data_IF_100710208090
#
_entry.id   IF_100710208090
#
_cell.length_a   1.000
_cell.length_b   1.000
_cell.length_c   1.000
_cell.angle_alpha   90.00
_cell.angle_beta   90.00
_cell.angle_gamma   90.00
#
_symmetry.space_group_name_H-M   'P 1'
#
loop_
_entity.id
_entity.type
_entity.pdbx_description
1 polymer ?
#
# COMPACT_ATOMS: atom_id res chain seq x y z
N UNK A 1 0.32 -26.36 9.04
CA UNK A 1 1.56 -26.94 8.22
C UNK A 1 2.90 -26.54 9.05
N UNK A 2 3.56 -27.06 8.92
CA UNK A 2 5.34 -27.15 9.41
C UNK A 2 6.14 -26.91 7.89
N UNK A 3 6.21 -25.18 8.04
CA UNK A 3 7.22 -24.91 7.01
C UNK A 3 8.52 -25.41 7.18
N UNK A 4 9.22 -25.88 5.89
CA UNK A 4 10.97 -26.43 6.11
C UNK A 4 11.42 -24.68 5.69
N UNK A 5 12.02 -24.37 6.12
CA UNK A 5 13.27 -23.02 5.66
C UNK A 5 12.79 -22.09 5.87
N UNK A 6 13.44 -21.05 5.28
CA UNK A 6 13.26 -19.48 5.49
C UNK A 6 11.87 -19.20 4.60
N UNK A 7 11.12 -18.56 4.92
CA UNK A 7 9.68 -18.15 4.50
C UNK A 7 9.86 -16.69 4.21
N UNK A 8 8.68 -16.35 2.74
CA UNK A 8 8.38 -14.98 2.78
C UNK A 8 8.21 -14.31 3.83
N UNK A 9 8.24 -12.90 3.75
CA UNK A 9 7.60 -12.13 4.33
C UNK A 9 6.44 -11.04 3.69
N UNK A 10 5.82 -10.64 4.51
CA UNK A 10 4.13 -9.75 3.78
C UNK A 10 4.39 -8.61 4.89
N UNK A 11 4.56 -7.35 5.01
CA UNK A 11 4.14 -6.28 5.65
C UNK A 11 2.46 -5.92 5.27
N UNK A 12 1.71 -6.03 5.90
CA UNK A 12 0.27 -5.93 5.95
C UNK A 12 -0.30 -4.52 6.22
N UNK A 13 -0.71 -3.63 5.49
CA UNK A 13 -1.32 -2.05 6.04
C UNK A 13 -2.75 -2.23 5.59
N UNK A 14 -3.63 -2.18 6.71
CA UNK A 14 -4.90 -1.40 7.03
C UNK A 14 -4.99 -0.32 6.61
N UNK A 15 -6.64 -0.15 5.96
CA UNK A 15 -6.80 1.13 6.02
C UNK A 15 -7.21 2.12 7.15
N UNK A 16 -7.72 3.46 7.11
CA UNK A 16 -7.66 4.51 7.56
C UNK A 16 -8.75 4.70 9.15
N UNK A 17 -9.56 3.38 9.06
CA UNK A 17 -10.56 2.75 9.63
C UNK A 17 -10.36 1.56 10.13
N UNK A 18 -8.99 0.68 9.77
CA UNK A 18 -8.91 -0.42 9.63
C UNK A 18 -8.10 -0.66 11.19
N UNK A 19 -7.80 -1.79 11.35
CA UNK A 19 -6.77 -2.27 12.53
C UNK A 19 -6.33 -3.62 11.97
N UNK A 20 -4.94 -3.85 12.64
CA UNK A 20 -4.45 -5.32 12.48
C UNK A 20 -5.23 -6.72 12.95
N UNK A 21 -6.28 -6.53 13.91
CA UNK A 21 -7.46 -7.68 13.51
C UNK A 21 -8.21 -8.11 12.32
N UNK A 22 -8.15 -6.72 11.73
CA UNK A 22 -9.36 -6.86 10.69
C UNK A 22 -8.72 -7.80 9.79
N UNK A 23 -7.42 -7.01 9.46
CA UNK A 23 -6.24 -7.45 7.99
C UNK A 23 -5.57 -9.02 9.16
N UNK A 24 -5.72 -9.42 10.01
CA UNK A 24 -5.53 -11.09 10.45
C UNK A 24 -6.56 -11.70 10.42
N UNK A 25 -7.55 -11.12 10.31
CA UNK A 25 -9.19 -12.13 10.54
C UNK A 25 -9.36 -12.88 12.21
N UNK A 26 -9.11 -11.66 12.84
CA UNK A 26 -8.79 -12.12 14.38
C UNK A 26 -10.38 -11.28 15.17
N UNK A 27 -11.19 -10.71 14.08
CA UNK A 27 -12.45 -10.62 14.46
C UNK A 27 -13.16 -11.10 13.42
N UNK A 28 -14.45 -11.54 13.94
CA UNK A 28 -15.89 -12.28 12.63
C UNK A 28 -16.66 -10.98 12.03
N UNK A 29 -15.45 -10.08 12.06
CA UNK A 29 -15.84 -8.93 11.12
C UNK A 29 -15.90 -9.09 9.20
N UNK A 30 -16.98 -9.10 8.70
CA UNK A 30 -16.37 -8.71 7.19
C UNK A 30 -16.15 -7.69 6.51
N UNK A 31 -15.03 -6.92 5.98
CA UNK A 31 -15.02 -5.84 6.01
C UNK A 31 -13.98 -5.60 4.42
N UNK A 32 -13.80 -4.35 4.27
CA UNK A 32 -12.94 -3.89 3.07
C UNK A 32 -11.69 -4.53 3.20
N UNK A 33 -10.95 -4.78 4.40
CA UNK A 33 -9.71 -5.78 4.24
C UNK A 33 -9.34 -7.05 3.54
N UNK A 34 -10.91 -7.67 3.92
CA UNK A 34 -11.02 -8.96 3.21
C UNK A 34 -10.22 -10.04 3.57
N UNK A 35 -9.74 -9.69 5.02
CA UNK A 35 -8.89 -10.50 6.04
C UNK A 35 -7.44 -10.86 5.07
N UNK A 36 -6.55 -9.98 4.21
CA UNK A 36 -5.75 -10.24 3.20
C UNK A 36 -4.70 -11.11 3.59
N UNK A 37 -4.54 -10.14 5.15
CA UNK A 37 -3.44 -10.75 5.88
C UNK A 37 -3.44 -12.37 6.88
N UNK A 38 -4.90 -12.35 6.46
CA UNK A 38 -5.21 -14.05 6.92
C UNK A 38 -5.11 -15.07 5.76
N UNK A 39 -5.07 -14.65 4.23
CA UNK A 39 -4.92 -15.46 3.43
C UNK A 39 -3.46 -14.88 3.04
N UNK A 40 -3.08 -14.16 3.37
CA UNK A 40 -1.31 -14.38 3.21
C UNK A 40 -0.79 -15.15 3.92
N UNK A 41 -1.25 -15.57 5.25
CA UNK A 41 -0.65 -16.55 6.16
C UNK A 41 -0.87 -17.64 5.89
N UNK A 42 -1.88 -18.07 5.26
CA UNK A 42 -2.72 -19.25 4.34
C UNK A 42 -1.65 -19.76 3.05
N UNK A 43 -1.41 -18.77 2.72
CA UNK A 43 -0.42 -19.06 1.50
C UNK A 43 1.25 -19.42 1.70
N UNK A 44 1.49 -18.96 2.81
CA UNK A 44 2.74 -19.31 4.25
C UNK A 44 3.53 -18.25 3.97
N UNK A 45 3.22 -16.64 3.87
CA UNK A 45 3.97 -15.61 4.23
C UNK A 45 4.07 -16.23 5.83
N UNK A 46 5.29 -14.63 5.98
CA UNK A 46 4.99 -14.15 7.58
C UNK A 46 4.38 -12.75 7.66
N UNK A 47 3.63 -12.71 8.13
CA UNK A 47 2.95 -11.42 8.15
C UNK A 47 3.36 -10.81 9.28
N UNK A 48 3.18 -9.47 8.99
CA UNK A 48 3.87 -8.62 10.26
C UNK A 48 2.07 -7.77 9.77
N UNK A 49 1.23 -7.35 10.77
CA UNK A 49 0.27 -6.14 10.38
C UNK A 49 0.46 -4.99 11.54
N UNK A 50 0.95 -4.13 11.46
CA UNK A 50 1.18 -3.20 12.43
C UNK A 50 -0.16 -2.21 12.70
N UNK A 51 -0.58 -1.95 13.89
CA UNK A 51 -1.47 -0.85 14.31
C UNK A 51 -0.41 0.70 13.68
N UNK A 52 -1.10 1.19 12.33
CA UNK A 52 -1.32 2.26 11.78
C UNK A 52 -2.39 3.41 12.23
N UNK A 53 -1.65 4.53 12.71
CA UNK A 53 -2.73 5.83 13.34
C UNK A 53 -3.82 5.57 12.47
N UNK A 54 -4.85 5.14 13.04
CA UNK A 54 -6.29 5.40 12.61
C UNK A 54 -6.96 6.75 13.27
N UNK A 55 -8.00 6.59 12.50
CA UNK A 55 -9.13 7.97 13.05
C UNK A 55 -8.52 9.33 12.35
N UNK A 56 -9.20 9.77 11.67
CA UNK A 56 -9.02 11.28 11.42
C UNK A 56 -8.38 12.11 12.40
N UNK A 57 -9.68 12.65 13.43
CA UNK A 57 -9.22 13.35 14.60
C UNK A 57 -8.37 12.96 15.16
N UNK A 58 -7.81 11.74 15.35
CA UNK A 58 -6.89 11.49 16.02
C UNK A 58 -5.58 11.84 15.77
N UNK A 59 -5.30 11.35 14.46
CA UNK A 59 -4.46 11.54 13.73
C UNK A 59 -3.99 12.92 13.24
N UNK A 60 -4.61 13.55 13.39
CA UNK A 60 -4.67 15.49 12.95
C UNK A 60 -3.90 15.36 14.30
N UNK A 61 -4.71 15.53 15.22
CA UNK A 61 -4.52 16.22 16.45
C UNK A 61 -2.88 15.71 16.83
N UNK A 62 -2.20 14.23 16.83
CA UNK A 62 -1.02 14.21 16.39
C UNK A 62 0.20 14.60 15.20
N UNK A 63 -0.76 15.13 14.21
CA UNK A 63 0.02 15.75 13.18
C UNK A 63 0.08 17.18 13.50
N UNK A 64 -0.79 17.80 14.14
CA UNK A 64 -0.36 18.92 15.26
C UNK A 64 0.57 19.11 16.20
N UNK A 65 0.91 17.99 16.64
CA UNK A 65 2.13 17.79 17.72
C UNK A 65 3.46 17.44 16.81
N UNK A 66 3.64 16.39 15.76
CA UNK A 66 4.36 16.28 14.99
C UNK A 66 4.72 17.51 14.17
N UNK A 67 3.87 18.06 13.57
CA UNK A 67 4.59 20.20 13.19
C UNK A 67 5.11 20.86 13.67
N UNK A 68 4.87 20.91 15.25
CA UNK A 68 5.56 21.09 16.36
C UNK A 68 7.12 20.92 16.83
N UNK A 69 7.19 19.94 16.43
CA UNK A 69 8.59 19.26 16.14
C UNK A 69 9.26 18.93 14.78
N UNK A 70 8.65 19.69 13.98
CA UNK A 70 9.28 20.09 12.82
C UNK A 70 9.17 18.62 11.83
N UNK A 71 8.16 17.84 11.97
CA UNK A 71 7.86 16.63 11.40
C UNK A 71 6.50 16.91 11.08
N UNK A 72 5.97 15.61 10.54
CA UNK A 72 4.82 15.34 10.28
C UNK A 72 4.30 13.58 10.51
N UNK A 73 2.94 13.50 10.81
CA UNK A 73 2.57 12.40 11.26
C UNK A 73 2.92 11.53 10.08
N UNK A 74 2.25 11.67 8.96
CA UNK A 74 3.03 10.39 7.89
C UNK A 74 4.34 10.34 7.84
N UNK A 75 5.55 11.44 7.67
CA UNK A 75 6.59 10.98 7.67
C UNK A 75 7.56 9.52 9.09
N UNK A 76 6.48 10.14 10.53
CA UNK A 76 6.88 9.63 11.17
C UNK A 76 6.11 7.60 11.56
N UNK A 77 4.60 7.91 10.96
CA UNK A 77 4.20 6.92 10.49
C UNK A 77 4.84 5.97 9.43
N UNK A 78 5.10 6.35 8.26
CA UNK A 78 6.75 5.88 7.07
C UNK A 78 7.69 5.05 7.77
N UNK A 79 8.90 6.03 8.88
CA UNK A 79 9.85 5.81 9.59
C UNK A 79 9.19 4.79 10.78
N UNK A 80 7.91 4.23 11.21
CA UNK A 80 7.50 3.03 11.57
C UNK A 80 7.19 1.95 10.75
N UNK A 81 6.93 1.65 9.45
CA UNK A 81 6.68 1.29 8.96
C UNK A 81 8.36 0.25 8.47
N UNK A 82 9.38 1.24 7.95
CA UNK A 82 10.52 1.11 7.88
C UNK A 82 11.38 0.35 9.30
N UNK A 83 11.00 0.24 10.06
CA UNK A 83 11.07 -0.22 11.42
C UNK A 83 10.67 -1.70 11.67
N UNK A 84 9.22 -1.71 10.94
CA UNK A 84 8.76 -3.17 10.76
C UNK A 84 9.28 -4.10 10.36
N UNK A 85 10.29 -3.26 8.43
CA UNK A 85 11.03 -3.90 7.40
C UNK A 85 12.32 -4.45 8.42
N UNK A 86 12.99 -3.48 9.46
CA UNK A 86 13.92 -4.15 10.20
C UNK A 86 13.49 -5.01 10.76
N UNK A 87 12.53 -5.20 11.99
CA UNK A 87 12.23 -6.58 12.52
C UNK A 87 11.85 -7.54 11.39
N UNK A 88 11.22 -7.48 10.90
CA UNK A 88 10.96 -8.90 10.02
C UNK A 88 12.47 -9.46 8.97
N UNK A 89 13.34 -8.22 8.55
CA UNK A 89 14.71 -8.64 8.48
C UNK A 89 15.62 -9.74 9.81
N UNK A 90 15.60 -9.32 10.61
CA UNK A 90 16.28 -9.42 11.70
C UNK A 90 15.90 -10.71 11.86
N UNK A 91 14.51 -11.58 11.22
CA UNK A 91 13.71 -12.66 12.38
C UNK A 91 14.64 -14.00 11.08
N UNK A 92 15.33 -15.13 11.92
CA UNK A 92 15.70 -16.27 11.20
C UNK A 92 15.05 -16.78 10.59
N UNK A 93 13.49 -17.06 10.42
CA UNK A 93 12.29 -17.73 9.76
C UNK A 93 12.08 -16.75 8.60
N UNK A 94 12.69 -15.57 8.54
CA UNK A 94 12.01 -14.82 7.10
C UNK A 94 13.37 -14.97 5.94
N UNK A 95 13.00 -14.97 4.91
CA UNK A 95 13.92 -14.61 3.68
C UNK A 95 14.09 -12.94 3.47
N UNK A 96 15.17 -12.51 3.61
CA UNK A 96 15.29 -10.94 3.76
C UNK A 96 15.17 -10.40 2.67
N UNK A 97 15.44 -11.29 1.33
CA UNK A 97 15.16 -10.60 -0.02
C UNK A 97 14.26 -10.90 -0.50
N UNK A 98 12.88 -11.61 0.32
CA UNK A 98 11.67 -12.12 -0.16
C UNK A 98 10.84 -11.48 0.66
N UNK A 99 10.69 -10.27 0.84
CA UNK A 99 10.10 -9.42 1.88
C UNK A 99 9.00 -8.59 1.00
N UNK A 100 7.40 -8.06 0.83
CA UNK A 100 6.42 -7.14 0.54
C UNK A 100 6.10 -6.36 1.38
N UNK A 101 5.13 -5.63 0.46
CA UNK A 101 4.54 -4.88 1.31
C UNK A 101 2.97 -5.27 0.84
N UNK A 102 2.07 -4.77 1.06
CA UNK A 102 0.34 -5.10 0.71
C UNK A 102 -0.22 -4.11 1.15
N UNK A 103 -1.14 -3.35 1.20
CA UNK A 103 -1.85 -2.02 1.90
C UNK A 103 -3.20 -1.98 0.81
N UNK A 104 -4.54 -1.45 1.63
CA UNK A 104 -5.63 -1.12 1.24
C UNK A 104 -5.63 0.71 1.49
N UNK A 105 -6.31 1.06 0.94
CA UNK A 105 -6.70 2.53 1.31
C UNK A 105 -5.64 3.41 1.40
N UNK A 106 -5.90 3.70 3.15
CA UNK A 106 -4.42 4.71 3.32
C UNK A 106 -3.29 3.57 3.50
N UNK A 107 -3.66 2.57 3.88
CA UNK A 107 -2.44 1.29 3.91
C UNK A 107 -2.08 1.42 2.57
N UNK A 108 -2.62 1.38 0.97
CA UNK A 108 -2.44 1.57 0.17
C UNK A 108 -1.40 2.24 -0.33
N UNK A 109 -1.85 3.69 0.18
CA UNK A 109 -0.73 5.01 0.41
C UNK A 109 0.58 4.56 1.00
N UNK A 110 0.62 4.38 2.36
CA UNK A 110 1.34 3.98 2.82
C UNK A 110 2.16 2.74 2.29
N UNK A 111 1.58 1.63 2.07
CA UNK A 111 2.45 0.58 1.35
C UNK A 111 3.31 1.22 -0.11
N UNK A 112 2.65 1.99 -1.10
CA UNK A 112 3.25 2.70 -2.39
C UNK A 112 4.26 3.77 -1.30
N UNK A 113 4.20 4.29 -0.52
CA UNK A 113 5.83 5.54 -0.11
C UNK A 113 6.89 4.16 1.03
N UNK A 114 6.25 3.42 1.58
CA UNK A 114 7.14 2.76 1.96
C UNK A 114 7.65 2.02 1.04
N UNK A 115 7.13 1.21 0.51
CA UNK A 115 8.04 0.37 -0.65
C UNK A 115 8.86 1.62 -1.38
N UNK A 116 8.39 2.64 -2.06
CA UNK A 116 9.85 3.59 -2.27
C UNK A 116 10.52 4.29 -1.68
N UNK A 117 10.47 4.29 -0.59
CA UNK A 117 11.29 4.67 0.56
C UNK A 117 12.51 3.51 1.04
N UNK A 118 12.07 2.31 0.95
CA UNK A 118 12.61 0.66 1.63
C UNK A 118 13.06 -0.14 0.52
N UNK A 119 14.18 0.06 -0.09
CA UNK A 119 14.22 -0.78 -1.02
C UNK A 119 14.94 -2.55 -0.78
N UNK A 120 14.61 -2.58 0.31
CA UNK A 120 13.95 -4.01 0.86
C UNK A 120 13.15 -4.77 0.56
N UNK A 121 12.22 -4.34 0.28
CA UNK A 121 11.05 -4.44 -0.21
C UNK A 121 10.73 -5.08 -1.53
N UNK A 122 10.84 -6.69 -2.15
CA UNK A 122 11.09 -6.86 -3.48
C UNK A 122 9.55 -6.87 -3.82
N UNK A 123 8.62 -6.82 -3.62
CA UNK A 123 7.87 -6.50 -4.07
C UNK A 123 6.14 -5.72 -3.67
N UNK A 124 5.67 -4.31 -4.05
CA UNK A 124 4.70 -3.50 -3.79
C UNK A 124 2.81 -3.94 -4.35
N UNK A 125 2.33 -4.20 -3.21
CA UNK A 125 0.58 -4.31 -3.79
C UNK A 125 0.25 -2.85 -3.21
N UNK A 126 -0.54 -2.28 -3.89
CA UNK A 126 -1.35 -1.07 -3.63
C UNK A 126 -2.94 -1.18 -3.98
N UNK A 127 -3.90 -1.34 -2.94
CA UNK A 127 -5.41 -1.47 -3.15
C UNK A 127 -5.96 -0.12 -3.22
N UNK A 128 -7.21 0.52 -3.87
CA UNK A 128 -8.13 1.25 -3.43
C UNK A 128 -7.23 2.28 -3.13
N UNK A 129 -6.16 3.19 -3.62
CA UNK A 129 -5.58 4.21 -3.18
C UNK A 129 -4.94 5.00 -4.58
N UNK A 130 -4.42 4.02 -5.52
CA UNK A 130 -3.34 4.98 -6.65
C UNK A 130 -4.52 5.19 -7.42
N UNK A 131 -4.05 6.52 -8.21
CA UNK A 131 -4.85 7.55 -9.05
C UNK A 131 -3.49 8.90 -9.20
N UNK A 132 -3.87 9.75 -10.09
CA UNK A 132 -3.45 11.28 -10.18
C UNK A 132 -3.66 11.65 -9.04
N UNK A 133 -2.83 12.13 -7.94
CA UNK A 133 -2.99 12.33 -6.73
C UNK A 133 -3.15 13.97 -6.86
N UNK A 134 -2.34 15.03 -7.56
CA UNK A 134 -2.91 16.04 -7.81
C UNK A 134 -4.03 16.25 -7.50
N UNK A 135 -5.16 16.02 -8.47
CA UNK A 135 -6.41 16.13 -8.77
C UNK A 135 -6.85 15.27 -7.46
N UNK A 136 -6.97 14.07 -6.84
CA UNK A 136 -6.87 14.01 -5.73
C UNK A 136 -7.33 15.28 -4.65
N UNK A 137 -5.53 15.94 -4.62
CA UNK A 137 -5.86 16.61 -3.71
C UNK A 137 -6.55 18.11 -3.70
N UNK A 138 -6.63 18.54 -4.95
CA UNK A 138 -7.61 19.86 -5.17
C UNK A 138 -8.34 20.10 -5.70
N UNK A 139 -8.91 19.01 -6.69
CA UNK A 139 -10.23 19.28 -7.19
C UNK A 139 -11.46 18.24 -6.18
N UNK A 140 -12.42 19.13 -6.13
CA UNK A 140 -13.96 18.52 -5.46
C UNK A 140 -14.30 17.15 -6.54
N UNK A 141 -15.11 16.20 -6.30
CA UNK A 141 -15.18 15.06 -7.01
C UNK A 141 -16.03 14.38 -6.46
N UNK A 142 -17.34 14.13 -7.56
CA UNK A 142 -18.40 12.82 -7.02
C UNK A 142 -17.52 11.45 -7.29
N UNK A 143 -16.67 11.07 -8.10
CA UNK A 143 -16.01 9.78 -8.52
C UNK A 143 -14.87 9.19 -7.93
N UNK A 144 -14.36 10.44 -6.65
CA UNK A 144 -13.38 9.90 -5.64
C UNK A 144 -13.44 10.62 -4.43
N UNK A 145 -12.75 10.40 -3.99
CA UNK A 145 -12.58 11.04 -2.29
C UNK A 145 -11.48 12.29 -2.40
N UNK A 146 -12.24 13.18 -2.73
CA UNK A 146 -11.40 14.16 -3.12
C UNK A 146 -11.03 14.90 -1.38
N UNK A 147 -9.34 15.36 -1.43
CA UNK A 147 -9.16 15.43 -0.07
C UNK A 147 -9.53 16.65 0.44
N UNK A 148 -9.79 17.87 -0.63
CA UNK A 148 -9.92 19.50 -0.43
C UNK A 148 -11.14 19.80 0.31
N UNK A 149 -11.98 18.29 0.14
CA UNK A 149 -13.39 18.59 0.60
C UNK A 149 -13.51 17.66 1.92
N UNK A 150 -12.24 17.04 2.44
CA UNK A 150 -12.43 16.02 3.83
C UNK A 150 -12.15 17.28 5.05
N UNK A 151 -12.86 16.83 6.02
CA UNK A 151 -12.64 18.20 7.40
C UNK A 151 -11.34 17.70 8.21
N UNK A 152 -10.74 16.82 8.32
CA UNK A 152 -8.91 16.93 8.46
C UNK A 152 -7.80 17.13 7.83
N UNK A 153 -6.90 17.62 8.38
CA UNK A 153 -5.52 17.89 7.59
C UNK A 153 -4.70 17.32 7.17
N UNK A 154 -4.86 15.98 7.77
CA UNK A 154 -3.67 14.82 7.80
C UNK A 154 -3.20 14.32 6.53
N UNK A 155 -3.98 14.47 5.24
CA UNK A 155 -3.59 14.03 3.94
C UNK A 155 -2.63 14.88 2.96
N UNK A 156 -2.57 16.09 3.65
CA UNK A 156 -2.39 16.91 2.75
C UNK A 156 -0.24 17.16 3.44
N UNK A 157 0.45 16.88 2.31
CA UNK A 157 1.92 17.56 2.49
C UNK A 157 1.69 18.22 1.70
N UNK A 158 2.96 19.37 2.32
CA UNK A 158 3.53 20.31 1.95
C UNK A 158 4.10 20.27 0.27
N UNK A 159 3.99 21.02 -0.79
CA UNK A 159 4.36 20.89 -2.05
C UNK A 159 3.94 19.72 -2.78
N UNK A 160 3.16 18.64 -1.87
CA UNK A 160 3.02 16.95 -2.97
C UNK A 160 2.34 17.53 -4.52
N UNK A 161 1.54 18.74 -4.48
CA UNK A 161 0.85 18.99 -5.27
C UNK A 161 1.44 19.74 -6.33
N UNK A 162 2.78 20.32 -6.48
CA UNK A 162 3.68 20.90 -6.73
C UNK A 162 4.90 20.14 -7.59
N UNK A 163 5.03 18.99 -6.61
CA UNK A 163 6.45 18.16 -7.05
C UNK A 163 6.42 17.24 -7.63
N UNK A 164 4.97 16.38 -6.97
CA UNK A 164 4.73 14.74 -7.74
C UNK A 164 3.36 14.28 -7.89
N UNK A 165 2.72 13.41 -8.28
CA UNK A 165 1.72 12.54 -8.50
C UNK A 165 2.50 11.55 -7.91
N UNK A 166 1.12 10.45 -7.81
CA UNK A 166 1.42 8.89 -7.52
C UNK A 166 2.12 8.06 -8.40
N UNK A 167 2.16 8.13 -9.66
CA UNK A 167 3.22 7.92 -10.65
C UNK A 167 4.43 8.12 -9.98
N UNK A 168 5.21 9.30 -9.81
CA UNK A 168 6.31 9.95 -9.36
C UNK A 168 7.27 8.95 -8.27
N UNK A 169 6.15 8.53 -7.31
CA UNK A 169 6.32 8.16 -5.91
C UNK A 169 6.70 6.55 -6.50
N UNK A 170 6.27 6.16 -7.58
CA UNK A 170 5.97 4.63 -8.23
C UNK A 170 7.21 4.65 -8.92
N UNK A 171 7.85 5.81 -9.65
CA UNK A 171 9.12 5.87 -10.32
C UNK A 171 10.20 5.04 -8.85
N UNK A 172 9.92 5.36 -8.23
CA UNK A 172 11.16 4.86 -7.00
C UNK A 172 11.20 3.87 -6.25
N UNK A 173 9.89 2.92 -6.63
CA UNK A 173 9.80 1.72 -6.72
C UNK A 173 10.43 0.56 -7.85
N UNK A 174 10.58 1.02 -9.19
CA UNK A 174 11.05 0.69 -10.23
C UNK A 174 12.34 0.55 -9.84
N UNK A 175 13.02 -0.96 -10.19
CA UNK A 175 12.65 -2.22 -11.28
C UNK A 175 12.15 -2.91 -9.81
N UNK A 176 11.64 -2.63 -9.06
CA UNK A 176 10.86 -3.54 -8.12
C UNK A 176 9.29 -4.09 -8.66
N UNK A 177 8.97 -4.94 -8.06
CA UNK A 177 7.49 -5.40 -8.69
C UNK A 177 6.85 -4.52 -8.01
N UNK A 178 5.72 -4.23 -8.60
CA UNK A 178 4.72 -3.46 -8.08
C UNK A 178 3.02 -3.58 -8.47
N UNK A 179 2.51 -3.81 -8.17
CA UNK A 179 0.74 -4.40 -8.55
C UNK A 179 0.27 -3.17 -7.98
N UNK A 180 -1.44 -3.06 -8.75
CA UNK A 180 -2.24 -2.02 -8.41
C UNK A 180 -3.62 -3.03 -8.43
N UNK A 181 -4.38 -2.81 -7.92
CA UNK A 181 -5.71 -3.31 -7.82
C UNK A 181 -6.60 -2.53 -7.73
N UNK A 182 -7.78 -2.14 -8.27
CA UNK A 182 -8.99 -1.54 -8.58
C UNK A 182 -10.20 -1.89 -8.39
N UNK A 183 -11.09 -1.23 -7.33
CA UNK A 183 -12.17 -1.53 -7.53
C UNK A 183 -13.16 -0.68 -8.40
N UNK A 184 -14.04 -1.00 -9.52
CA UNK A 184 -15.01 -0.42 -10.44
C UNK A 184 -15.70 0.95 -10.21
N UNK A 185 -16.31 0.36 -8.89
CA UNK A 185 -17.35 1.40 -8.35
C UNK A 185 -16.39 1.82 -6.95
N UNK A 186 -15.28 1.39 -6.69
CA UNK A 186 -14.36 2.24 -5.75
C UNK A 186 -14.81 3.66 -6.01
N UNK A 187 -14.89 4.64 -4.81
CA UNK A 187 -15.13 6.22 -4.44
C UNK A 187 -14.15 6.40 -3.37
N UNK A 188 -13.08 5.92 -3.17
CA UNK A 188 -12.19 6.29 -2.49
C UNK A 188 -11.00 6.56 -3.59
N UNK A 189 -10.67 5.84 -4.63
CA UNK A 189 -10.19 6.24 -5.78
C UNK A 189 -10.49 5.86 -7.29
N UNK A 190 -10.60 6.67 -8.28
CA UNK A 190 -11.66 6.79 -9.29
C UNK A 190 -10.52 5.85 -10.17
N UNK A 191 -11.58 4.56 -10.82
CA UNK A 191 -10.18 3.78 -11.19
C UNK A 191 -9.92 4.28 -13.08
N UNK A 192 -11.04 4.93 -13.69
CA UNK A 192 -10.06 5.63 -14.96
C UNK A 192 -8.51 6.13 -14.91
N UNK A 193 -9.00 7.36 -13.88
CA UNK A 193 -7.57 8.15 -13.59
C UNK A 193 -6.56 6.74 -12.95
N UNK A 194 -6.92 5.92 -12.08
CA UNK A 194 -5.89 4.83 -11.92
C UNK A 194 -5.33 4.37 -13.21
N UNK A 195 -5.99 3.93 -14.18
CA UNK A 195 -5.71 3.48 -15.31
C UNK A 195 -4.76 4.56 -15.91
N UNK A 196 -5.08 5.39 -16.29
CA UNK A 196 -4.22 6.79 -17.02
C UNK A 196 -3.01 6.44 -16.35
N UNK A 197 -2.93 6.98 -14.94
CA UNK A 197 -1.84 7.35 -13.83
C UNK A 197 -1.03 6.08 -14.12
N UNK A 198 -1.55 4.88 -14.22
CA UNK A 198 -0.14 3.32 -14.23
C UNK A 198 -0.15 3.49 -15.88
N UNK A 199 -0.34 3.80 -16.86
CA UNK A 199 0.24 3.93 -18.03
C UNK A 199 1.48 4.37 -17.83
N UNK A 200 1.60 5.79 -17.17
CA UNK A 200 2.80 6.64 -16.86
C UNK A 200 4.06 5.42 -16.33
N UNK A 201 3.32 4.77 -15.05
CA UNK A 201 4.40 3.84 -14.71
C UNK A 201 4.52 2.60 -15.98
N UNK A 202 4.20 1.78 -16.11
CA UNK A 202 4.03 1.21 -16.93
C UNK A 202 4.96 1.18 -17.95
N UNK A 203 5.18 2.35 -18.77
CA UNK A 203 6.25 2.98 -19.56
C UNK A 203 7.84 3.02 -19.07
N UNK A 204 8.16 3.41 -18.09
CA UNK A 204 8.86 2.83 -17.30
C UNK A 204 9.53 1.84 -17.24
N UNK A 205 8.81 0.81 -16.76
CA UNK A 205 9.07 -0.82 -16.79
C UNK A 205 9.45 -1.20 -18.40
N UNK A 206 8.68 -0.94 -19.16
CA UNK A 206 8.48 -1.25 -20.78
C UNK A 206 9.52 -0.50 -21.25
N UNK A 207 10.19 0.74 -21.11
CA UNK A 207 11.69 0.89 -21.41
C UNK A 207 13.02 0.52 -20.82
N UNK A 208 12.68 -0.39 -20.12
CA UNK A 208 13.42 -1.53 -18.88
C UNK A 208 13.53 -2.81 -19.26
N UNK A 209 12.25 -3.23 -20.37
CA UNK A 209 12.37 -4.80 -20.79
C UNK A 209 11.96 -5.15 -18.89
N UNK A 210 11.16 -4.73 -18.49
CA UNK A 210 10.51 -5.72 -17.17
C UNK A 210 9.10 -4.69 -17.18
N UNK A 211 8.28 -5.05 -18.24
CA UNK A 211 6.46 -4.66 -18.32
C UNK A 211 6.02 -6.11 -17.38
N UNK A 212 6.27 -7.00 -17.27
CA UNK A 212 5.53 -8.23 -16.38
C UNK A 212 6.36 -7.86 -15.24
N UNK A 213 7.06 -6.87 -14.46
CA UNK A 213 7.05 -6.66 -13.43
C UNK A 213 6.16 -5.23 -12.29
N UNK A 214 5.28 -4.53 -13.42
CA UNK A 214 4.34 -3.66 -13.20
C UNK A 214 3.05 -3.87 -13.87
N UNK A 215 1.59 -4.36 -12.92
CA UNK A 215 0.77 -5.29 -13.44
C UNK A 215 -0.65 -4.13 -12.50
N UNK A 216 -1.74 -3.72 -13.23
CA UNK A 216 -3.17 -3.07 -12.69
C UNK A 216 -3.96 -4.23 -13.26
N UNK A 217 -4.97 -4.77 -11.88
CA UNK A 217 -5.89 -5.15 -12.59
C UNK A 217 -7.52 -3.77 -11.83
N UNK A 218 -8.34 -4.11 -12.56
CA UNK A 218 -9.61 -3.97 -12.63
C UNK A 218 -10.52 -4.94 -11.75
N UNK A 219 -11.05 -4.81 -10.76
CA UNK A 219 -12.05 -5.42 -10.52
C UNK A 219 -13.66 -5.35 -10.36
N UNK A 220 -14.78 -6.04 -10.19
CA UNK A 220 -16.09 -5.53 -9.87
C UNK A 220 -16.25 -5.51 -8.73
N UNK A 221 -17.01 -4.70 -8.34
CA UNK A 221 -16.69 -4.21 -6.97
C UNK A 221 -16.31 -2.45 -6.30
N UNK A 222 -16.54 -2.52 -4.80
CA UNK A 222 -16.36 -1.11 -4.38
C UNK A 222 -15.13 -0.94 -3.81
N UNK A 223 -15.08 -0.59 -2.72
CA UNK A 223 -13.53 -0.53 -1.64
C UNK A 223 -13.42 -1.47 -0.98
N UNK A 224 -12.72 -2.77 -1.34
CA UNK A 224 -12.22 -3.60 -0.90
C UNK A 224 -10.64 -4.50 -1.57
N UNK A 225 -10.20 -5.22 -0.51
CA UNK A 225 -9.26 -6.55 -1.23
C UNK A 225 -9.68 -7.23 -2.16
N UNK A 226 -9.31 -6.99 -3.42
CA UNK A 226 -9.73 -8.57 -4.32
C UNK A 226 -8.59 -9.56 -3.86
N UNK A 227 -6.93 -9.21 -4.01
CA UNK A 227 -6.82 -10.21 -3.57
C UNK A 227 -6.09 -11.44 -3.96
N UNK A 228 -6.93 -11.75 -5.55
CA UNK A 228 -6.85 -13.02 -6.51
C UNK A 228 -5.44 -12.65 -7.11
N UNK A 229 -5.50 -11.75 -8.41
CA UNK A 229 -3.88 -11.36 -9.04
C UNK A 229 -2.92 -10.89 -8.27
N UNK A 230 -3.57 -9.75 -7.13
CA UNK A 230 -2.29 -9.27 -6.11
C UNK A 230 -1.22 -10.80 -5.81
N UNK A 231 -2.03 -11.66 -5.04
CA UNK A 231 -1.58 -13.15 -4.51
C UNK A 231 -0.59 -13.65 -5.58
N UNK A 232 -1.47 -13.64 -6.95
CA UNK A 232 -0.52 -14.47 -8.08
C UNK A 232 0.81 -13.25 -8.16
N UNK A 233 0.61 -12.25 -7.99
CA UNK A 233 1.84 -11.45 -8.46
C UNK A 233 2.57 -11.45 -7.66
N UNK A 234 2.14 -11.79 -6.32
CA UNK A 234 2.93 -11.73 -4.82
C UNK A 234 3.76 -13.07 -4.95
N UNK A 235 3.16 -13.78 -5.14
CA UNK A 235 3.95 -15.30 -5.17
C UNK A 235 4.76 -15.53 -6.76
N UNK A 236 5.15 -14.74 -7.85
CA UNK A 236 5.63 -14.85 -8.44
C UNK A 236 6.89 -14.29 -7.92
N UNK A 237 6.74 -12.99 -7.16
CA UNK A 237 8.04 -12.52 -7.01
C UNK A 237 8.66 -12.46 -5.75
N UNK A 238 7.77 -12.98 -5.22
CA UNK A 238 8.68 -13.42 -3.06
C UNK A 238 8.88 -14.92 -3.16
N UNK A 239 8.23 -16.08 -3.95
CA UNK A 239 8.03 -17.15 -3.94
C UNK A 239 9.53 -17.58 -4.41
N UNK A 240 10.48 -18.75 -3.54
CA UNK A 240 11.68 -19.01 -4.44
C UNK A 240 11.41 -19.63 -6.00
N UNK A 241 11.82 -19.05 -6.88
CA UNK A 241 11.72 -19.85 -7.91
C UNK A 241 11.34 -21.41 -7.89
N UNK A 242 11.34 -22.21 -9.07
CA UNK A 242 11.24 -23.76 -9.45
C UNK A 242 13.02 -24.08 -9.04
#
# INVERSE_FOLDING_TARGET
KKYAGKRPALLALHGMEGTPELVCGLVEKTDYHNRFGLQAVERGYIVFAPVMMNGGKKREWLDRKAIMAGQRMQGLEQYKMIRAVDFLASRDDVASDRMGVYGISWGGRTAMYVAALDRRLAACVVSGHFMESTQKMTKPSPFYTAYIEVEFNYPFFSRQATEFADADVCSLICPRALHIEQGREDKVAYWRMAEEEFRIVQGWYERLGLADRATFEIFEGGHYVAGLEAFTFLEKWLRPGP
#
